data_IF_271116084972
#
_entry.id   IF_271116084972
#
_cell.length_a   1.000
_cell.length_b   1.000
_cell.length_c   1.000
_cell.angle_alpha   90.00
_cell.angle_beta   90.00
_cell.angle_gamma   90.00
#
_symmetry.space_group_name_H-M   'P 1'
#
loop_
_entity.id
_entity.type
_entity.pdbx_description
1 polymer ?
#
# COMPACT_ATOMS: atom_id res chain seq x y z
N UNK A 1 -22.20 15.85 -23.47
CA UNK A 1 -21.17 14.89 -22.79
C UNK A 1 -21.50 13.29 -23.09
N UNK A 2 -20.72 12.13 -23.26
CA UNK A 2 -20.94 11.00 -24.29
C UNK A 2 -21.53 9.96 -22.92
N UNK A 3 -22.01 9.37 -23.69
CA UNK A 3 -23.48 8.22 -23.33
C UNK A 3 -22.54 7.09 -23.35
N UNK A 4 -22.23 6.20 -22.46
CA UNK A 4 -21.94 4.57 -22.66
C UNK A 4 -23.09 3.73 -22.03
N UNK A 5 -23.61 2.73 -22.73
CA UNK A 5 -24.16 1.91 -21.81
C UNK A 5 -23.65 0.51 -21.66
N UNK A 6 -23.41 0.05 -20.10
CA UNK A 6 -23.26 -1.29 -20.15
C UNK A 6 -24.26 -2.29 -19.31
N UNK A 7 -23.93 -3.41 -20.04
CA UNK A 7 -24.67 -4.44 -20.21
C UNK A 7 -24.13 -5.51 -19.85
N UNK A 8 -25.11 -7.04 -19.51
CA UNK A 8 -24.53 -8.06 -18.92
C UNK A 8 -23.58 -7.75 -17.67
N UNK A 9 -24.29 -7.35 -16.86
CA UNK A 9 -23.48 -6.80 -15.96
C UNK A 9 -22.95 -8.14 -14.68
N UNK A 10 -21.65 -7.96 -13.82
CA UNK A 10 -21.30 -8.76 -13.08
C UNK A 10 -20.42 -8.20 -11.98
N UNK A 11 -20.01 -8.78 -10.78
CA UNK A 11 -18.90 -8.30 -9.93
C UNK A 11 -18.61 -7.15 -9.91
N UNK A 12 -17.52 -6.92 -10.99
CA UNK A 12 -16.83 -5.87 -11.78
C UNK A 12 -17.46 -4.84 -12.39
N UNK A 13 -18.97 -4.84 -12.58
CA UNK A 13 -19.85 -3.89 -12.77
C UNK A 13 -19.44 -2.20 -12.37
N UNK A 14 -18.71 -2.31 -11.24
CA UNK A 14 -18.52 -1.05 -10.18
C UNK A 14 -17.78 -0.88 -11.29
N UNK A 15 -16.55 -1.41 -11.56
CA UNK A 15 -14.88 -0.63 -12.15
C UNK A 15 -15.36 -0.57 -13.27
N UNK A 16 -16.43 -0.84 -14.05
CA UNK A 16 -16.28 -0.55 -15.40
C UNK A 16 -17.43 0.74 -15.34
N UNK A 17 -18.04 1.17 -14.58
CA UNK A 17 -18.81 2.53 -14.20
C UNK A 17 -18.08 3.36 -13.52
N UNK A 18 -17.23 3.00 -13.15
CA UNK A 18 -16.16 4.06 -12.72
C UNK A 18 -14.77 4.29 -13.78
N UNK A 19 -14.19 3.23 -14.46
CA UNK A 19 -13.57 3.46 -16.17
C UNK A 19 -14.11 4.75 -16.75
N UNK A 20 -15.43 4.32 -17.02
CA UNK A 20 -16.29 5.11 -17.68
C UNK A 20 -16.39 6.33 -17.74
N UNK A 21 -16.48 6.85 -16.22
CA UNK A 21 -16.66 8.00 -15.79
C UNK A 21 -15.39 8.81 -15.74
N UNK A 22 -14.34 7.87 -15.15
CA UNK A 22 -13.16 9.04 -15.62
C UNK A 22 -13.04 9.58 -16.92
N UNK A 23 -13.32 8.35 -18.10
CA UNK A 23 -13.17 8.66 -19.85
C UNK A 23 -14.43 9.99 -20.09
N UNK A 24 -15.27 10.72 -18.28
CA UNK A 24 -15.91 11.39 -19.30
C UNK A 24 -17.44 10.83 -19.79
N UNK A 25 -17.42 9.63 -19.78
CA UNK A 25 -18.89 9.25 -20.16
C UNK A 25 -20.30 9.89 -18.88
N UNK A 26 -21.19 9.79 -19.07
CA UNK A 26 -22.53 9.08 -18.54
C UNK A 26 -22.68 7.80 -18.59
N UNK A 27 -23.07 7.16 -17.55
CA UNK A 27 -23.21 5.36 -17.70
C UNK A 27 -24.35 4.93 -17.68
N UNK A 28 -25.09 4.69 -18.09
CA UNK A 28 -26.82 4.02 -17.91
C UNK A 28 -26.33 2.32 -17.80
N UNK A 29 -26.93 1.79 -17.10
CA UNK A 29 -27.41 -0.02 -17.01
C UNK A 29 -29.22 -0.18 -17.37
N UNK A 30 -29.10 -0.89 -17.79
CA UNK A 30 -30.89 -1.11 -18.13
C UNK A 30 -31.06 -1.79 -16.80
N UNK A 31 -32.54 -1.48 -16.80
CA UNK A 31 -33.04 -2.08 -15.22
C UNK A 31 -33.05 -2.97 -14.85
N UNK A 32 -33.01 -4.42 -15.43
CA UNK A 32 -33.23 -6.12 -15.65
C UNK A 32 -31.65 -6.20 -15.16
N UNK A 33 -30.78 -5.60 -14.84
CA UNK A 33 -29.22 -6.00 -14.83
C UNK A 33 -28.97 -5.30 -13.31
N UNK A 34 -29.76 -4.69 -12.74
CA UNK A 34 -29.89 -4.48 -10.92
C UNK A 34 -29.31 -5.55 -10.29
N UNK A 35 -28.20 -4.93 -9.39
CA UNK A 35 -27.35 -5.66 -8.06
C UNK A 35 -27.60 -4.45 -7.23
N UNK A 36 -26.87 -5.41 -6.10
CA UNK A 36 -26.60 -4.63 -4.68
C UNK A 36 -25.65 -3.44 -5.04
N UNK A 37 -24.66 -4.13 -5.88
CA UNK A 37 -23.53 -2.91 -6.24
C UNK A 37 -23.91 -1.79 -7.49
N UNK A 38 -24.78 -2.20 -8.09
CA UNK A 38 -25.17 -1.19 -9.46
C UNK A 38 -26.13 -0.03 -8.66
N UNK A 39 -26.97 -0.66 -7.71
CA UNK A 39 -27.85 -0.05 -6.70
C UNK A 39 -27.34 0.98 -6.02
N UNK A 40 -25.96 0.80 -5.44
CA UNK A 40 -24.92 1.62 -4.72
C UNK A 40 -24.73 2.67 -5.05
N UNK A 41 -23.64 1.97 -6.42
CA UNK A 41 -23.56 2.97 -7.36
C UNK A 41 -24.29 4.39 -7.93
N UNK A 42 -25.50 3.68 -8.39
CA UNK A 42 -26.99 4.85 -8.53
C UNK A 42 -26.94 5.64 -7.32
N UNK A 43 -27.58 5.39 -6.16
CA UNK A 43 -27.52 6.16 -5.14
C UNK A 43 -26.47 7.14 -4.69
N UNK A 44 -25.13 6.97 -5.22
CA UNK A 44 -23.80 7.66 -5.42
C UNK A 44 -23.89 8.73 -7.18
N UNK A 45 -25.08 8.66 -7.47
CA UNK A 45 -25.12 9.23 -9.01
C UNK A 45 -23.88 8.95 -9.73
N UNK A 46 -23.56 7.79 -9.64
CA UNK A 46 -22.28 7.30 -10.49
C UNK A 46 -22.73 6.48 -11.70
N UNK A 47 -24.22 6.14 -11.57
CA UNK A 47 -24.43 5.95 -12.80
C UNK A 47 -26.52 5.99 -13.48
N UNK A 48 -27.16 5.63 -13.98
CA UNK A 48 -28.35 5.69 -13.98
C UNK A 48 -29.02 4.49 -14.47
N UNK A 49 -30.07 4.20 -14.16
CA UNK A 49 -30.84 2.86 -14.33
C UNK A 49 -31.95 3.13 -15.83
N UNK A 50 -31.86 2.56 -16.43
CA UNK A 50 -32.42 2.60 -17.42
C UNK A 50 -33.69 1.71 -18.11
N UNK A 51 -34.78 2.17 -18.29
CA UNK A 51 -35.90 1.12 -18.78
C UNK A 51 -35.59 0.94 -20.74
N UNK A 52 -35.66 -0.50 -20.96
CA UNK A 52 -35.21 -1.09 -22.50
C UNK A 52 -34.36 0.38 -23.13
N UNK A 53 -33.13 0.19 -23.02
CA UNK A 53 -32.23 1.36 -23.62
C UNK A 53 -32.24 0.73 -24.90
N UNK A 54 -32.12 1.54 -26.36
CA UNK A 54 -31.49 1.38 -27.30
C UNK A 54 -30.13 1.76 -27.53
N UNK A 55 -29.22 0.23 -27.55
CA UNK A 55 -28.08 0.40 -27.88
C UNK A 55 -27.50 1.29 -28.81
N UNK A 56 -28.06 1.64 -30.00
CA UNK A 56 -27.82 2.73 -30.94
C UNK A 56 -27.35 3.35 -30.50
N UNK A 57 -28.22 3.81 -29.78
CA UNK A 57 -28.68 6.07 -29.49
C UNK A 57 -26.70 5.76 -28.28
N UNK A 58 -26.02 5.05 -28.11
CA UNK A 58 -24.85 5.38 -27.52
C UNK A 58 -23.47 5.12 -28.01
N UNK A 59 -22.94 6.25 -27.07
CA UNK A 59 -21.40 6.76 -28.11
C UNK A 59 -20.39 5.32 -27.74
N UNK A 60 -20.69 4.47 -26.70
CA UNK A 60 -19.94 3.20 -26.41
C UNK A 60 -20.97 2.32 -26.11
N UNK A 61 -21.26 1.33 -25.99
CA UNK A 61 -22.02 -0.02 -26.02
C UNK A 61 -21.06 -1.38 -24.98
N UNK A 62 -20.59 -1.16 -23.79
CA UNK A 62 -19.65 -2.23 -23.02
C UNK A 62 -20.31 -3.46 -22.24
N UNK A 63 -20.23 -4.92 -22.56
CA UNK A 63 -20.47 -6.23 -22.15
C UNK A 63 -19.58 -5.81 -20.81
N UNK A 64 -19.98 -5.50 -19.61
CA UNK A 64 -19.06 -5.87 -18.24
C UNK A 64 -18.30 -7.45 -18.31
N UNK A 65 -19.18 -8.50 -18.78
CA UNK A 65 -19.18 -9.63 -19.12
C UNK A 65 -17.81 -10.20 -19.97
N UNK A 66 -17.76 -9.72 -20.97
CA UNK A 66 -17.15 -9.63 -22.01
C UNK A 66 -15.25 -10.05 -21.75
N UNK A 67 -14.85 -11.23 -21.55
CA UNK A 67 -13.20 -11.61 -22.05
C UNK A 67 -13.38 -11.07 -23.21
N UNK A 68 -12.04 -10.04 -23.45
CA UNK A 68 -11.49 -9.41 -24.87
C UNK A 68 -10.55 -11.01 -24.79
N UNK A 69 -11.02 -11.66 -25.47
CA UNK A 69 -9.81 -13.25 -25.87
C UNK A 69 -8.97 -12.65 -27.25
N UNK A 70 -7.47 -12.56 -27.07
CA UNK A 70 -6.82 -12.36 -27.44
C UNK A 70 -6.41 -13.61 -28.42
N UNK A 71 -6.35 -13.56 -29.46
CA UNK A 71 -5.28 -15.08 -30.58
C UNK A 71 -4.22 -14.99 -30.22
N UNK A 72 -4.09 -16.14 -29.69
CA UNK A 72 -2.75 -16.59 -29.73
C UNK A 72 -1.91 -17.32 -31.15
N UNK A 73 -0.49 -17.18 -31.48
CA UNK A 73 -0.21 -18.12 -32.70
C UNK A 73 -0.13 -19.32 -32.35
N UNK A 74 0.08 -20.80 -33.07
CA UNK A 74 -0.58 -21.82 -32.68
C UNK A 74 1.06 -22.66 -33.14
N UNK A 75 1.42 -23.07 -32.03
CA UNK A 75 2.64 -23.99 -32.06
C UNK A 75 2.35 -25.70 -31.27
N UNK A 76 2.23 -26.61 -31.88
CA UNK A 76 2.41 -28.05 -31.79
C UNK A 76 3.20 -28.54 -30.76
N UNK A 77 2.27 -29.44 -30.43
CA UNK A 77 2.97 -30.29 -28.93
C UNK A 77 3.91 -31.66 -29.61
N UNK A 78 4.86 -31.25 -28.28
CA UNK A 78 5.63 -32.87 -28.23
C UNK A 78 5.66 -33.18 -25.95
N UNK A 79 5.40 -34.20 -25.88
CA UNK A 79 5.26 -34.70 -24.43
C UNK A 79 7.05 -34.83 -24.02
N UNK A 80 7.63 -33.89 -23.07
CA UNK A 80 8.34 -34.70 -21.91
C UNK A 80 8.16 -34.37 -20.88
N UNK A 81 7.71 -35.14 -19.25
CA UNK A 81 7.70 -34.66 -18.28
C UNK A 81 9.07 -34.40 -17.38
N UNK A 82 9.27 -32.94 -18.09
CA UNK A 82 10.09 -31.66 -18.12
C UNK A 82 9.55 -31.39 -16.77
N UNK A 83 10.65 -31.69 -15.30
CA UNK A 83 10.27 -31.18 -14.12
C UNK A 83 10.13 -29.50 -14.19
N UNK A 84 8.91 -29.31 -14.00
CA UNK A 84 8.35 -27.78 -14.17
C UNK A 84 9.60 -26.73 -13.58
N UNK A 85 10.57 -25.99 -14.62
CA UNK A 85 12.23 -25.29 -14.11
C UNK A 85 11.20 -24.20 -12.68
N UNK A 86 11.96 -24.44 -11.77
CA UNK A 86 11.63 -23.73 -10.76
C UNK A 86 11.22 -22.33 -11.20
N UNK A 87 9.95 -21.79 -10.78
CA UNK A 87 9.62 -19.96 -11.04
C UNK A 87 10.94 -19.47 -10.15
N UNK A 88 10.25 -17.76 -9.81
CA UNK A 88 10.83 -17.06 -9.43
C UNK A 88 10.17 -16.12 -7.96
N UNK A 89 10.25 -15.63 -7.71
CA UNK A 89 10.28 -14.76 -6.36
C UNK A 89 10.48 -13.04 -6.92
N UNK A 90 9.66 -12.23 -7.00
CA UNK A 90 10.01 -11.06 -6.80
C UNK A 90 9.45 -9.82 -5.72
N UNK A 91 10.53 -9.51 -4.83
CA UNK A 91 9.77 -8.69 -3.55
C UNK A 91 10.03 -7.33 -4.05
N UNK A 92 8.63 -7.11 -4.00
CA UNK A 92 7.81 -5.49 -4.35
C UNK A 92 7.49 -4.73 -3.51
N UNK A 93 8.75 -3.47 -3.48
CA UNK A 93 7.91 -2.48 -2.60
C UNK A 93 7.44 -1.87 -3.66
N UNK A 94 6.00 -1.67 -2.57
CA UNK A 94 4.39 -1.04 -3.29
C UNK A 94 4.34 0.84 -3.18
N UNK A 95 5.50 1.17 -2.36
CA UNK A 95 5.10 2.47 -1.65
C UNK A 95 3.92 2.78 -0.65
N UNK A 96 3.98 3.89 -0.27
CA UNK A 96 3.29 3.98 0.80
C UNK A 96 1.71 3.98 0.80
N UNK A 97 0.73 3.74 -0.40
CA UNK A 97 -0.29 3.88 -0.40
C UNK A 97 -1.04 4.56 -1.83
N UNK A 98 -0.63 5.60 -2.22
CA UNK A 98 -0.74 6.24 -3.72
C UNK A 98 -0.32 4.88 -4.92
N UNK A 99 -0.91 3.94 -5.67
CA UNK A 99 -0.55 3.41 -6.60
C UNK A 99 0.36 4.27 -7.68
N UNK A 100 0.08 6.48 -7.94
CA UNK A 100 1.14 6.53 -8.95
C UNK A 100 2.84 6.41 -8.27
N UNK A 101 2.78 6.17 -6.76
CA UNK A 101 3.86 6.18 -6.31
C UNK A 101 4.62 4.52 -6.05
N UNK A 102 3.93 3.34 -6.85
CA UNK A 102 4.59 2.65 -6.87
C UNK A 102 5.58 2.51 -8.16
N UNK A 103 6.79 2.17 -8.21
CA UNK A 103 7.88 2.31 -9.00
C UNK A 103 7.27 1.81 -10.55
N UNK A 104 7.71 1.93 -12.12
CA UNK A 104 7.01 1.11 -12.91
C UNK A 104 7.85 -0.09 -13.06
N UNK A 105 9.14 -0.38 -12.31
CA UNK A 105 9.48 -1.64 -12.30
C UNK A 105 8.66 -2.76 -11.58
N UNK A 106 7.92 -1.86 -9.98
CA UNK A 106 7.34 -2.98 -9.49
C UNK A 106 5.70 -3.08 -10.18
N UNK A 107 5.27 -1.67 -10.62
CA UNK A 107 4.05 -2.39 -11.39
C UNK A 107 3.82 -3.15 -12.98
N UNK A 108 4.90 -3.34 -13.55
CA UNK A 108 5.76 -4.19 -14.60
C UNK A 108 5.81 -5.65 -14.08
N UNK A 109 6.14 -6.00 -12.61
CA UNK A 109 6.18 -7.15 -12.10
C UNK A 109 4.88 -7.89 -11.71
N UNK A 110 4.10 -7.12 -10.94
CA UNK A 110 2.63 -6.69 -10.95
C UNK A 110 1.78 -7.38 -12.06
N UNK A 111 2.18 -6.89 -13.25
CA UNK A 111 1.39 -7.35 -14.58
C UNK A 111 1.72 -8.28 -15.38
N UNK A 112 2.74 -8.90 -14.62
CA UNK A 112 3.54 -10.22 -15.00
C UNK A 112 3.37 -10.95 -13.83
N UNK A 113 2.74 -11.04 -12.79
CA UNK A 113 2.76 -12.30 -12.38
C UNK A 113 1.75 -13.10 -12.56
N UNK A 114 2.22 -14.71 -11.84
CA UNK A 114 1.48 -15.55 -11.88
C UNK A 114 0.55 -15.77 -10.15
N UNK A 115 1.35 -15.60 -9.31
CA UNK A 115 0.79 -15.23 -8.15
C UNK A 115 1.17 -13.98 -7.52
N UNK A 116 0.40 -13.06 -6.91
CA UNK A 116 0.42 -12.17 -6.51
C UNK A 116 0.34 -12.22 -4.88
N UNK A 117 1.18 -12.33 -3.94
CA UNK A 117 1.22 -12.00 -2.53
C UNK A 117 1.15 -11.14 -2.09
N UNK A 118 0.38 -10.23 -1.15
CA UNK A 118 0.16 -9.21 -0.35
C UNK A 118 -0.25 -8.65 0.74
N UNK A 119 -0.29 -7.78 1.14
CA UNK A 119 -0.37 -7.45 2.60
C UNK A 119 -1.61 -6.25 2.29
N UNK A 120 -2.29 -6.01 3.81
CA UNK A 120 -3.25 -4.88 4.25
C UNK A 120 -2.12 -3.68 3.73
N UNK A 121 -0.98 -3.53 3.36
CA UNK A 121 -0.45 -1.95 3.37
C UNK A 121 0.56 -2.28 2.14
N UNK A 122 -0.02 -2.97 0.87
CA UNK A 122 0.71 -2.90 -0.28
C UNK A 122 -0.49 -1.28 -0.96
N UNK A 123 -0.47 -1.15 -2.11
CA UNK A 123 -1.53 -0.37 -3.03
C UNK A 123 -2.15 -1.06 -3.59
N UNK A 124 -3.62 -1.55 -2.81
CA UNK A 124 -4.22 -2.36 -3.34
C UNK A 124 -4.96 -1.89 -4.75
N UNK A 125 -5.03 -1.02 -5.02
CA UNK A 125 -5.44 -0.39 -6.70
C UNK A 125 -4.62 -0.98 -7.72
N UNK A 126 -3.39 -1.28 -7.15
CA UNK A 126 -2.43 -1.82 -8.47
C UNK A 126 -2.51 -3.13 -8.44
N UNK A 127 -3.36 -3.69 -7.94
CA UNK A 127 -3.54 -5.13 -8.16
C UNK A 127 -4.63 -5.15 -9.21
N UNK A 128 -5.34 -4.35 -9.43
CA UNK A 128 -6.48 -3.95 -10.71
C UNK A 128 -5.50 -4.52 -12.12
N UNK A 129 -4.12 -4.31 -11.94
CA UNK A 129 -3.04 -4.11 -12.97
C UNK A 129 -2.40 -5.92 -12.77
N UNK A 130 -2.79 -6.90 -12.67
CA UNK A 130 -2.47 -7.83 -12.16
C UNK A 130 -3.06 -8.48 -13.53
N UNK A 131 -2.78 -9.94 -14.09
CA UNK A 131 -3.08 -10.56 -15.03
C UNK A 131 -4.79 -10.62 -14.78
N UNK A 132 -5.65 -11.10 -15.65
CA UNK A 132 -6.72 -12.01 -15.22
C UNK A 132 -6.85 -12.74 -14.79
N UNK A 133 -5.35 -14.03 -14.83
CA UNK A 133 -5.67 -15.22 -14.25
C UNK A 133 -4.23 -15.62 -13.31
N UNK A 134 -4.14 -14.29 -13.05
CA UNK A 134 -3.00 -13.96 -11.26
C UNK A 134 -3.92 -14.77 -10.20
N UNK A 135 -3.27 -15.26 -9.65
CA UNK A 135 -3.83 -15.46 -7.94
C UNK A 135 -3.27 -14.78 -7.23
N UNK A 136 -4.47 -14.10 -6.74
CA UNK A 136 -4.34 -12.91 -5.90
C UNK A 136 -4.42 -13.39 -4.29
N UNK A 137 -3.52 -13.20 -3.25
CA UNK A 137 -3.31 -13.95 -1.79
C UNK A 137 -2.90 -12.63 -0.54
N UNK A 138 -3.90 -12.85 -0.15
CA UNK A 138 -4.08 -11.73 0.70
C UNK A 138 -3.39 -12.74 2.40
N UNK A 139 -2.58 -11.84 2.49
CA UNK A 139 -1.41 -12.25 3.80
C UNK A 139 -1.54 -11.21 4.98
N UNK A 140 -2.32 -10.30 4.84
CA UNK A 140 -2.26 -9.50 5.81
C UNK A 140 -3.51 -9.47 6.76
N UNK A 141 -4.37 -10.27 6.83
CA UNK A 141 -5.61 -11.02 7.84
C UNK A 141 -6.38 -10.65 7.43
N UNK A 142 -7.49 -11.79 7.50
CA UNK A 142 -9.06 -12.09 7.29
C UNK A 142 -9.73 -11.35 8.70
N UNK A 143 -10.60 -10.40 8.59
CA UNK A 143 -11.42 -10.24 9.95
C UNK A 143 -11.96 -11.20 10.66
N UNK A 144 -11.19 -11.18 12.15
CA UNK A 144 -10.96 -12.06 13.52
C UNK A 144 -10.38 -13.50 13.31
N UNK A 145 -9.17 -13.45 12.02
CA UNK A 145 -8.46 -14.64 12.20
C UNK A 145 -7.21 -14.46 12.31
N UNK A 146 -6.51 -15.80 12.70
CA UNK A 146 -5.16 -16.35 13.64
C UNK A 146 -4.20 -14.90 12.39
N UNK A 147 -3.12 -14.26 13.19
CA UNK A 147 -2.10 -13.57 12.29
C UNK A 147 -1.20 -14.60 11.86
N UNK A 148 -1.20 -14.18 10.32
CA UNK A 148 -0.25 -15.25 9.64
C UNK A 148 0.99 -15.31 10.21
N UNK A 149 1.89 -16.23 10.39
CA UNK A 149 3.12 -16.54 10.78
C UNK A 149 3.92 -15.97 9.73
N UNK A 150 5.35 -15.27 10.10
CA UNK A 150 5.84 -14.69 8.75
C UNK A 150 6.76 -16.35 7.93
N UNK A 151 6.90 -17.49 8.99
CA UNK A 151 7.04 -18.56 8.37
C UNK A 151 6.43 -18.92 7.03
N UNK A 152 4.62 -19.05 7.63
CA UNK A 152 3.61 -19.01 6.52
C UNK A 152 3.92 -18.71 5.22
N UNK A 153 4.26 -17.36 5.66
CA UNK A 153 4.39 -16.31 4.34
C UNK A 153 5.87 -16.81 3.29
N UNK A 154 6.67 -16.75 4.01
CA UNK A 154 7.77 -17.09 3.83
C UNK A 154 7.84 -18.76 2.38
N UNK A 155 6.46 -20.00 3.53
CA UNK A 155 6.28 -21.22 2.78
C UNK A 155 5.61 -20.56 1.69
N UNK A 156 4.60 -20.05 1.69
CA UNK A 156 3.35 -20.08 0.58
C UNK A 156 4.85 -19.45 -0.40
N UNK A 157 5.44 -18.28 -0.57
CA UNK A 157 6.52 -17.88 -1.53
C UNK A 157 7.32 -18.97 -2.32
N UNK A 158 8.24 -19.86 -1.36
CA UNK A 158 8.73 -21.21 -1.54
C UNK A 158 7.81 -21.71 -2.43
N UNK A 159 6.78 -22.42 -2.10
CA UNK A 159 5.82 -23.53 -2.93
C UNK A 159 5.19 -22.91 -3.87
N UNK A 160 4.95 -21.76 -3.98
CA UNK A 160 4.39 -21.25 -5.43
C UNK A 160 5.60 -20.87 -6.64
N UNK A 161 6.78 -20.59 -5.73
CA UNK A 161 7.77 -20.86 -6.76
C UNK A 161 8.09 -21.93 -7.71
N UNK A 162 7.87 -22.87 -6.37
CA UNK A 162 8.26 -24.36 -6.73
C UNK A 162 7.00 -25.17 -7.59
N UNK A 163 6.25 -24.46 -7.71
CA UNK A 163 4.87 -24.89 -8.79
C UNK A 163 5.71 -24.43 -10.09
N UNK A 164 6.58 -23.63 -10.13
CA UNK A 164 7.29 -22.92 -11.84
C UNK A 164 6.65 -21.43 -11.89
N UNK A 165 6.02 -20.98 -10.68
CA UNK A 165 5.45 -19.64 -10.94
C UNK A 165 6.16 -18.43 -10.98
N UNK A 166 5.72 -17.24 -11.40
CA UNK A 166 6.21 -15.86 -11.63
C UNK A 166 5.28 -15.65 -9.92
N UNK A 167 6.04 -15.58 -8.45
CA UNK A 167 5.68 -14.95 -7.60
C UNK A 167 5.92 -13.50 -7.19
N UNK A 168 5.15 -12.38 -7.49
CA UNK A 168 4.88 -11.42 -6.73
C UNK A 168 4.60 -10.99 -5.38
N UNK A 169 5.74 -10.88 -4.57
CA UNK A 169 5.39 -10.55 -2.96
C UNK A 169 5.22 -8.80 -2.76
N UNK A 170 4.18 -7.99 -2.98
CA UNK A 170 3.84 -7.18 -2.79
C UNK A 170 3.40 -6.73 -1.63
N UNK A 171 4.19 -5.42 -1.11
CA UNK A 171 4.34 -4.82 0.14
C UNK A 171 4.07 -3.50 0.16
N UNK A 172 3.43 -2.72 1.44
CA UNK A 172 3.45 -2.14 1.55
C UNK A 172 4.74 -1.16 1.62
N UNK A 173 4.89 0.26 1.60
CA UNK A 173 6.58 0.73 1.71
C UNK A 173 7.22 0.44 0.95
N UNK A 174 8.97 0.13 1.35
CA UNK A 174 9.75 -0.52 0.80
C UNK A 174 9.99 -1.89 1.89
N UNK A 175 10.75 -3.22 1.30
CA UNK A 175 10.97 -4.57 1.55
C UNK A 175 11.67 -4.38 2.87
N UNK A 176 12.89 -3.37 2.65
CA UNK A 176 14.04 -3.79 3.82
C UNK A 176 13.77 -2.66 5.01
N UNK A 177 12.81 -1.65 4.45
CA UNK A 177 12.65 -0.67 5.65
C UNK A 177 11.30 -1.39 6.89
N UNK A 178 11.64 -2.24 7.58
CA UNK A 178 10.59 -3.14 8.79
C UNK A 178 9.48 -3.57 8.03
N UNK A 179 10.00 -3.90 6.48
CA UNK A 179 8.91 -4.44 5.59
C UNK A 179 9.46 -6.28 6.21
N UNK A 180 10.38 -6.80 6.92
CA UNK A 180 10.88 -8.25 6.87
C UNK A 180 11.21 -8.73 5.27
N UNK A 181 11.24 -8.22 4.86
CA UNK A 181 11.75 -8.83 2.85
C UNK A 181 13.05 -9.43 2.91
N UNK A 182 14.07 -8.95 3.81
CA UNK A 182 15.17 -9.79 4.66
C UNK A 182 15.02 -11.11 4.82
N UNK A 183 14.14 -11.42 5.81
CA UNK A 183 13.98 -12.86 6.46
C UNK A 183 12.83 -13.67 5.00
N UNK A 184 12.21 -12.91 4.37
CA UNK A 184 11.48 -13.42 2.85
C UNK A 184 12.64 -13.94 1.98
N UNK A 185 13.75 -13.21 1.98
CA UNK A 185 14.80 -13.45 0.73
C UNK A 185 15.72 -14.36 1.55
N UNK A 186 15.87 -14.57 2.57
CA UNK A 186 16.19 -15.49 2.89
C UNK A 186 15.86 -17.37 2.90
N UNK A 187 14.89 -17.01 3.10
CA UNK A 187 13.80 -18.14 3.37
C UNK A 187 13.81 -18.96 1.71
N UNK A 188 13.58 -18.13 0.86
CA UNK A 188 13.77 -18.22 -0.75
C UNK A 188 15.19 -18.77 -1.16
N UNK A 189 16.26 -17.87 -0.59
CA UNK A 189 17.30 -18.26 -0.72
C UNK A 189 17.89 -19.89 0.13
N UNK A 190 17.40 -20.20 0.82
CA UNK A 190 17.47 -21.14 1.26
C UNK A 190 16.90 -22.88 0.93
N UNK A 191 15.62 -22.39 0.17
CA UNK A 191 15.24 -23.20 -0.62
C UNK A 191 15.59 -23.00 -2.16
N UNK A 192 16.50 -22.40 -2.45
CA UNK A 192 16.87 -22.98 -3.99
C UNK A 192 16.14 -21.66 -4.98
N UNK A 193 15.44 -20.45 -4.50
CA UNK A 193 14.58 -20.39 -5.15
C UNK A 193 14.97 -18.47 -5.91
N UNK A 194 15.12 -18.37 -6.84
CA UNK A 194 15.45 -17.18 -7.27
C UNK A 194 14.87 -16.07 -6.64
N UNK A 195 15.59 -15.12 -6.18
CA UNK A 195 14.61 -13.99 -6.16
C UNK A 195 14.96 -12.65 -6.44
N UNK A 196 14.28 -11.45 -7.05
CA UNK A 196 14.42 -9.97 -7.41
C UNK A 196 14.00 -9.15 -6.54
N UNK A 197 14.56 -8.26 -6.19
CA UNK A 197 14.24 -6.96 -5.60
C UNK A 197 14.02 -5.87 -6.39
N UNK A 198 12.45 -5.61 -6.13
CA UNK A 198 12.40 -4.19 -6.77
C UNK A 198 11.74 -3.29 -5.60
N UNK A 199 12.72 -2.34 -5.30
CA UNK A 199 13.21 -1.19 -3.94
C UNK A 199 11.65 -0.50 -4.13
N UNK A 200 11.00 0.24 -3.01
CA UNK A 200 9.87 0.87 -2.88
C UNK A 200 10.00 2.06 -2.25
N UNK A 201 9.12 3.37 -2.72
CA UNK A 201 9.16 4.63 -2.01
C UNK A 201 8.49 4.26 -0.45
N UNK A 202 9.58 4.10 0.33
CA UNK A 202 9.06 4.41 1.89
C UNK A 202 8.21 5.25 2.42
N UNK A 203 7.74 4.76 3.22
CA UNK A 203 6.89 5.64 4.10
C UNK A 203 7.27 6.69 4.44
N UNK A 204 8.68 6.13 5.54
CA UNK A 204 9.59 6.98 6.44
C UNK A 204 9.82 8.13 5.97
N UNK A 205 9.84 8.00 4.37
CA UNK A 205 9.95 9.50 3.16
C UNK A 205 9.31 10.19 2.74
N UNK A 206 8.10 9.28 2.10
CA UNK A 206 7.19 10.18 1.37
C UNK A 206 6.30 10.41 2.07
N UNK A 207 5.81 10.15 2.74
CA UNK A 207 4.73 10.52 4.28
C UNK A 207 4.99 11.77 4.17
N UNK A 208 5.97 12.56 5.14
CA UNK A 208 6.30 13.70 5.79
C UNK A 208 6.63 14.31 4.09
N UNK A 209 6.73 13.86 3.20
CA UNK A 209 7.01 15.46 1.82
C UNK A 209 5.70 15.11 1.38
N UNK A 210 4.78 14.38 1.48
CA UNK A 210 3.22 14.70 1.08
C UNK A 210 2.26 15.21 2.27
N UNK A 211 3.34 15.40 3.26
CA UNK A 211 2.45 16.17 4.51
C UNK A 211 3.33 17.54 4.31
N UNK A 212 3.56 17.98 3.42
CA UNK A 212 4.62 19.48 3.61
C UNK A 212 5.88 19.32 4.14
N UNK A 213 6.43 18.77 5.17
CA UNK A 213 7.55 17.95 6.36
C UNK A 213 9.05 17.49 5.45
N UNK A 214 9.42 18.08 5.00
CA UNK A 214 11.12 17.63 4.91
C UNK A 214 11.82 16.60 5.87
N UNK A 215 12.45 16.07 5.56
CA UNK A 215 13.19 15.46 6.64
C UNK A 215 14.57 15.86 6.57
N UNK A 216 14.54 16.91 5.78
CA UNK A 216 16.16 17.65 5.95
C UNK A 216 15.72 18.50 5.04
N UNK A 217 16.62 19.96 6.08
CA UNK A 217 16.70 21.47 5.90
C UNK A 217 18.34 21.48 5.51
N UNK A 218 19.29 22.33 4.65
CA UNK A 218 20.29 22.66 5.27
C UNK A 218 20.48 23.70 6.51
N UNK A 219 19.59 24.51 6.86
CA UNK A 219 19.57 25.31 8.26
C UNK A 219 19.33 24.44 9.04
N UNK A 220 18.43 23.52 9.25
CA UNK A 220 18.06 22.86 10.27
C UNK A 220 18.73 21.09 10.85
N UNK A 221 18.96 20.41 9.99
CA UNK A 221 19.44 19.03 10.02
C UNK A 221 20.27 18.79 9.06
N UNK A 222 21.52 17.94 9.25
CA UNK A 222 22.17 17.61 7.93
C UNK A 222 21.93 16.02 7.83
N UNK A 223 20.78 15.63 8.89
CA UNK A 223 20.33 14.04 8.69
C UNK A 223 19.12 13.20 9.44
N UNK A 224 18.63 12.47 8.68
CA UNK A 224 17.75 12.07 9.50
C UNK A 224 17.67 10.39 10.33
N UNK A 225 16.75 10.02 11.00
CA UNK A 225 17.26 8.40 11.74
C UNK A 225 15.67 8.27 11.80
N UNK A 226 15.90 6.57 10.91
CA UNK A 226 14.40 6.13 10.63
C UNK A 226 14.44 4.99 12.15
N UNK A 227 13.27 4.57 12.73
CA UNK A 227 13.41 3.96 13.92
C UNK A 227 11.72 2.93 14.28
N UNK A 228 12.12 2.05 14.46
CA UNK A 228 10.70 0.89 15.04
C UNK A 228 10.16 1.68 16.48
N UNK A 229 9.08 2.38 16.62
CA UNK A 229 8.01 2.38 18.15
C UNK A 229 7.70 1.37 18.17
N UNK A 230 7.58 0.23 17.45
CA UNK A 230 6.66 -1.11 18.06
C UNK A 230 6.95 -1.72 19.39
N UNK A 231 7.76 -1.73 19.91
CA UNK A 231 8.59 -2.14 21.54
C UNK A 231 8.90 -0.42 22.28
N UNK A 232 8.00 0.04 23.39
CA UNK A 232 7.98 0.60 23.86
C UNK A 232 9.73 0.55 24.52
N UNK A 233 9.94 2.17 24.90
CA UNK A 233 10.99 2.25 25.82
C UNK A 233 11.64 1.14 27.12
N UNK A 234 12.64 1.09 27.08
CA UNK A 234 12.59 0.08 28.31
C UNK A 234 12.38 -1.56 28.09
N UNK A 235 11.88 -1.78 27.05
CA UNK A 235 11.19 -3.42 26.81
C UNK A 235 12.36 -3.99 26.96
N UNK A 236 12.77 -5.33 27.24
CA UNK A 236 14.16 -6.23 26.82
C UNK A 236 14.40 -6.74 25.58
N UNK A 237 13.34 -6.30 24.44
CA UNK A 237 13.36 -6.37 23.21
C UNK A 237 13.39 -5.06 22.41
N UNK A 238 13.51 -4.15 22.87
CA UNK A 238 13.62 -2.28 22.47
C UNK A 238 15.45 -2.78 22.56
N UNK A 239 15.78 -2.22 21.14
CA UNK A 239 17.14 -1.97 20.83
C UNK A 239 17.47 -0.66 20.21
N UNK A 240 16.51 0.24 20.03
CA UNK A 240 16.60 1.47 19.95
C UNK A 240 17.04 2.14 21.19
N UNK A 241 18.24 2.71 20.76
CA UNK A 241 19.03 3.76 21.80
C UNK A 241 18.20 5.57 21.58
N UNK A 242 17.31 5.73 22.40
CA UNK A 242 16.72 6.71 22.27
C UNK A 242 17.37 8.06 23.14
N UNK A 243 18.61 7.82 23.87
CA UNK A 243 19.26 8.81 24.38
C UNK A 243 19.99 9.56 23.11
N UNK A 244 20.92 8.12 22.36
CA UNK A 244 21.83 8.92 21.39
C UNK A 244 20.49 9.59 20.61
N UNK A 245 19.24 9.16 20.04
CA UNK A 245 18.12 9.97 19.24
C UNK A 245 18.07 11.37 19.78
N UNK A 246 17.73 11.50 21.17
CA UNK A 246 17.80 12.52 21.54
C UNK A 246 18.59 14.44 21.90
N UNK A 247 19.90 13.69 21.81
CA UNK A 247 21.13 14.49 21.95
C UNK A 247 21.69 14.26 20.46
N UNK A 248 21.19 13.52 19.56
CA UNK A 248 21.81 13.39 18.16
C UNK A 248 21.86 14.55 17.36
N UNK A 249 20.99 15.35 17.31
CA UNK A 249 20.58 16.35 16.63
C UNK A 249 19.79 16.18 15.42
N UNK A 250 19.44 14.89 14.73
CA UNK A 250 18.68 14.11 13.57
C UNK A 250 17.34 14.53 13.47
N UNK A 251 16.75 14.85 12.60
CA UNK A 251 15.47 14.87 12.59
C UNK A 251 14.74 13.35 13.03
N UNK A 252 14.03 12.50 13.61
CA UNK A 252 13.74 11.68 14.33
C UNK A 252 11.93 11.29 13.55
N UNK A 253 12.47 9.88 12.79
CA UNK A 253 10.96 9.19 12.19
C UNK A 253 10.73 8.22 12.45
N UNK A 254 9.56 8.05 13.53
CA UNK A 254 9.29 6.85 14.09
C UNK A 254 7.92 6.18 13.66
N UNK A 255 8.48 5.00 13.31
CA UNK A 255 7.23 4.04 12.67
C UNK A 255 6.79 3.13 13.64
N UNK A 256 5.30 2.58 13.18
CA UNK A 256 4.87 1.75 13.96
C UNK A 256 4.78 2.34 15.63
N UNK A 257 4.93 3.71 15.99
CA UNK A 257 5.39 4.18 17.20
C UNK A 257 3.35 4.63 17.38
N UNK A 258 2.74 4.55 17.29
CA UNK A 258 1.23 5.13 18.13
C UNK A 258 1.03 4.93 19.37
N UNK A 259 0.96 2.91 19.38
CA UNK A 259 0.72 2.57 20.71
C UNK A 259 1.93 3.03 21.49
N UNK A 260 2.61 3.50 21.60
CA UNK A 260 4.18 3.41 22.66
C UNK A 260 3.89 5.20 23.07
N UNK A 261 3.46 5.78 21.63
CA UNK A 261 4.15 7.24 21.46
C UNK A 261 4.12 8.06 22.66
N UNK A 262 3.13 8.22 23.87
CA UNK A 262 3.48 8.51 25.44
C UNK A 262 5.15 8.13 25.82
N UNK A 263 5.00 6.75 25.43
CA UNK A 263 6.71 6.34 26.21
C UNK A 263 7.62 6.72 25.63
N UNK A 264 7.41 6.93 24.20
CA UNK A 264 8.76 7.30 23.23
C UNK A 264 8.73 8.61 23.42
N UNK A 265 7.34 9.53 23.79
CA UNK A 265 8.09 11.26 24.07
C UNK A 265 8.85 11.73 25.29
N UNK A 266 8.23 10.64 26.17
CA UNK A 266 8.71 10.93 27.48
C UNK A 266 10.07 10.49 27.60
N UNK A 267 10.79 9.21 26.78
CA UNK A 267 12.21 8.44 26.89
C UNK A 267 13.26 9.91 26.33
N UNK A 268 12.37 10.47 25.22
CA UNK A 268 13.35 11.60 24.44
C UNK A 268 13.67 12.76 24.98
N UNK A 269 12.12 13.43 25.75
CA UNK A 269 12.36 14.61 27.15
C UNK A 269 13.63 14.10 28.39
N UNK A 270 13.53 12.88 28.64
CA UNK A 270 13.88 12.55 30.17
C UNK A 270 16.01 12.20 29.51
N UNK A 271 15.84 12.21 28.15
CA UNK A 271 17.33 12.60 27.98
C UNK A 271 17.66 13.53 27.31
N UNK A 272 16.71 14.76 27.30
CA UNK A 272 17.38 16.21 27.32
C UNK A 272 16.23 16.85 25.81
N UNK A 273 15.75 16.27 24.96
CA UNK A 273 14.80 16.78 23.56
C UNK A 273 14.14 17.36 24.29
N UNK A 274 14.18 19.14 23.78
CA UNK A 274 13.11 19.94 24.01
C UNK A 274 11.45 19.70 24.52
N UNK A 275 10.67 19.79 25.29
CA UNK A 275 9.21 19.90 25.55
C UNK A 275 8.70 20.34 24.18
N UNK A 276 9.28 21.50 23.81
CA UNK A 276 9.08 22.18 22.70
C UNK A 276 9.00 21.76 21.34
N UNK A 277 10.04 21.07 21.26
CA UNK A 277 10.48 20.46 19.67
C UNK A 277 9.53 20.46 19.32
N UNK A 278 9.55 20.72 17.55
CA UNK A 278 8.29 20.53 16.96
C UNK A 278 8.13 18.86 16.50
N UNK A 279 6.60 18.66 16.59
CA UNK A 279 6.28 16.55 16.06
C UNK A 279 4.94 17.29 15.45
N UNK A 280 5.29 16.34 14.71
CA UNK A 280 3.56 15.40 13.48
C UNK A 280 3.77 14.13 13.50
N UNK A 281 2.26 14.05 13.55
CA UNK A 281 1.99 12.59 13.63
C UNK A 281 1.11 12.26 12.40
N UNK A 282 1.24 11.88 11.32
CA UNK A 282 0.74 11.72 9.90
C UNK A 282 -0.10 10.39 9.69
N UNK A 283 -1.69 10.12 10.35
CA UNK A 283 -2.09 8.63 9.94
C UNK A 283 -2.52 8.37 8.67
N UNK A 284 -3.01 7.24 7.97
CA UNK A 284 -3.07 7.47 6.94
C UNK A 284 -2.44 7.96 5.48
N UNK A 285 -1.40 8.06 5.79
CA UNK A 285 -0.13 8.84 4.78
C UNK A 285 -0.23 8.30 2.91
N UNK A 286 -0.40 9.76 2.24
CA UNK A 286 -0.84 9.48 0.84
C UNK A 286 -1.58 8.52 0.13
N UNK A 287 -3.25 8.76 1.24
CA UNK A 287 -3.95 8.26 0.98
C UNK A 287 -5.20 8.94 1.19
N UNK A 288 -6.58 9.34 0.18
CA UNK A 288 -7.46 9.54 0.43
C UNK A 288 -7.79 10.28 2.17
N UNK A 289 -7.54 9.18 2.75
CA UNK A 289 -7.81 9.86 4.62
C UNK A 289 -7.39 10.35 4.92
N UNK A 290 -6.05 10.23 3.98
CA UNK A 290 -4.77 11.15 5.38
C UNK A 290 -5.42 12.03 6.24
N UNK A 291 -4.68 11.87 7.32
CA UNK A 291 -4.75 13.23 8.70
C UNK A 291 -3.98 13.35 9.19
N UNK A 292 -3.32 14.81 9.62
CA UNK A 292 -2.26 14.65 11.05
C UNK A 292 -2.24 15.76 12.18
N UNK A 293 -1.78 15.59 12.82
CA UNK A 293 -1.23 16.66 13.78
C UNK A 293 -0.62 17.32 13.63
N UNK A 294 0.47 18.55 13.93
CA UNK A 294 1.19 19.29 14.22
C UNK A 294 1.00 20.19 15.70
N UNK A 295 2.31 19.48 16.45
CA UNK A 295 2.05 20.40 18.05
C UNK A 295 3.69 19.93 19.01
N UNK A 296 3.90 20.34 19.34
CA UNK A 296 5.04 20.32 20.78
C UNK A 296 5.47 18.68 21.14
N UNK A 297 6.21 18.25 21.19
CA UNK A 297 6.47 16.65 21.50
C UNK A 297 5.97 16.17 22.80
N UNK A 298 5.89 17.42 23.98
CA UNK A 298 5.01 17.19 24.99
C UNK A 298 3.82 16.89 24.81
N UNK A 299 3.17 17.05 24.03
CA UNK A 299 1.32 17.08 23.86
C UNK A 299 0.93 16.02 22.56
N UNK A 300 2.33 15.62 21.94
CA UNK A 300 1.73 14.53 20.40
C UNK A 300 0.73 13.10 20.88
N UNK A 301 1.20 12.74 21.55
CA UNK A 301 0.80 11.53 21.95
C UNK A 301 -0.79 12.14 22.48
N UNK A 302 -1.41 13.29 23.07
CA UNK A 302 -2.55 13.46 23.62
C UNK A 302 -3.39 14.30 22.83
N UNK A 303 -2.49 14.68 21.92
CA UNK A 303 -3.35 15.43 20.03
C UNK A 303 -3.66 14.11 19.51
N UNK A 304 -2.63 13.14 19.42
CA UNK A 304 -3.17 11.86 18.67
C UNK A 304 -4.33 10.58 19.32
N UNK A 305 -4.25 11.06 20.07
CA UNK A 305 -5.48 10.62 21.33
C UNK A 305 -6.60 11.27 20.78
N UNK A 306 -6.72 12.66 21.07
CA UNK A 306 -7.84 13.26 20.88
C UNK A 306 -8.51 13.34 19.42
N UNK A 307 -7.80 13.20 18.12
CA UNK A 307 -7.85 13.30 17.30
C UNK A 307 -7.88 12.09 16.68
N UNK A 308 -8.12 10.73 17.19
CA UNK A 308 -8.03 9.61 16.49
C UNK A 308 -7.96 8.84 15.78
N UNK A 309 -6.27 9.51 15.89
CA UNK A 309 -5.24 9.08 14.65
C UNK A 309 -4.53 7.55 15.00
N UNK A 310 -5.32 6.92 13.87
CA UNK A 310 -4.81 5.41 14.17
C UNK A 310 -3.82 4.74 13.43
N UNK A 311 -3.01 3.67 13.30
CA UNK A 311 -2.17 3.19 12.52
C UNK A 311 -2.55 2.27 11.17
N UNK A 312 -2.20 2.91 9.97
CA UNK A 312 -0.73 2.87 9.90
C UNK A 312 -0.45 4.67 10.25
N UNK A 313 0.16 5.04 10.75
CA UNK A 313 1.01 6.23 10.84
C UNK A 313 2.06 6.36 11.44
N UNK A 314 3.11 7.39 10.64
CA UNK A 314 4.53 7.87 10.59
C UNK A 314 4.26 9.17 11.64
N UNK A 315 5.59 9.24 12.66
CA UNK A 315 5.30 10.07 13.42
C UNK A 315 6.95 11.01 13.03
N UNK A 316 7.06 12.22 12.98
CA UNK A 316 8.22 12.94 12.80
C UNK A 316 8.56 13.79 13.78
N UNK A 317 10.03 13.95 14.31
CA UNK A 317 10.07 14.82 15.33
C UNK A 317 11.47 15.95 15.31
N UNK A 318 11.58 16.87 15.37
CA UNK A 318 12.40 18.20 14.82
C UNK A 318 11.52 19.31 14.09
N UNK A 319 12.78 20.55 14.14
CA UNK A 319 12.54 21.48 13.38
C UNK A 319 12.07 21.72 12.20
N UNK A 320 12.28 20.61 11.47
CA UNK A 320 11.99 20.27 10.15
C UNK A 320 10.38 20.29 9.83
N UNK A 321 9.83 19.95 10.84
CA UNK A 321 8.23 20.11 10.86
C UNK A 321 7.54 21.39 10.34
N UNK A 322 8.31 22.38 10.87
CA UNK A 322 7.66 23.86 10.90
C UNK A 322 8.12 24.80 9.72
N UNK A 323 9.26 23.30 9.05
CA UNK A 323 10.10 24.51 8.01
C UNK A 323 9.56 24.80 6.84
N UNK A 324 8.32 24.66 6.13
CA UNK A 324 7.22 25.05 5.13
C UNK A 324 6.73 25.97 5.77
N UNK A 325 6.24 26.68 6.82
CA UNK A 325 4.91 27.78 7.42
C UNK A 325 4.09 27.00 7.79
N UNK A 326 4.05 25.71 8.35
CA UNK A 326 2.81 25.14 8.85
C UNK A 326 2.33 24.30 7.69
N UNK A 327 1.87 22.64 8.29
CA UNK A 327 0.75 21.87 7.53
C UNK A 327 -0.62 22.13 7.48
N UNK A 328 -0.79 23.54 7.42
CA UNK A 328 -2.27 23.59 7.21
C UNK A 328 -2.36 24.08 5.47
N UNK A 329 -1.87 24.29 4.58
CA UNK A 329 -1.83 24.37 3.76
C UNK A 329 -2.30 23.90 2.49
#
# INVERSE_FOLDING_TARGET
MKQALVHRTDERVGVVVADLAERGFRVDVPAQERSAVTEDLAARGQLTHVEEPDPFAYALVVDASAHLKGVAPDARSSGSSARKATGAVVLVGGGPGDPGLLTVAGLEAVKQADVVVYDRLAPLASLAQARPDAELVNVGKIPRGEFTPQETINALLVERAREGKHVVRLKGGDNFVFGRGGEEWLACADAGVPVTLVPGVTSAVAVPALAGIPLTHRSLTQGFSVVSGHVPPGDPRCTVDWRSLATGGLTIVVLMGVANLRAIAGELQRHGLAPTTPAACIADGATPTQRHVVTPLADLADAVARGGLEPPAITVIGDVVTALGGADG
#
